data_IF_955906294287
#
_entry.id   IF_955906294287
#
_cell.length_a   1.000
_cell.length_b   1.000
_cell.length_c   1.000
_cell.angle_alpha   90.00
_cell.angle_beta   90.00
_cell.angle_gamma   90.00
#
_symmetry.space_group_name_H-M   'P 1'
#
loop_
_entity.id
_entity.type
_entity.pdbx_description
1 polymer ?
#
# COMPACT_ATOMS: atom_id res chain seq x y z
N UNK A 1 -63.96 -48.50 -7.85
CA UNK A 1 -63.15 -49.87 -8.85
C UNK A 1 -61.56 -49.44 -7.51
N UNK A 2 -61.73 -51.24 -6.90
CA UNK A 2 -60.88 -51.82 -6.23
C UNK A 2 -59.28 -50.63 -5.44
N UNK A 3 -60.10 -50.87 -4.31
CA UNK A 3 -59.16 -51.23 -3.28
C UNK A 3 -57.67 -52.33 -2.86
N UNK A 4 -57.11 -51.91 -1.87
CA UNK A 4 -56.36 -52.65 -1.04
C UNK A 4 -54.68 -51.68 -1.39
N UNK A 5 -53.91 -51.77 -0.71
CA UNK A 5 -53.93 -52.16 1.14
C UNK A 5 -52.31 -51.08 1.41
N UNK A 6 -51.80 -50.17 2.32
CA UNK A 6 -51.24 -50.66 4.08
C UNK A 6 -50.39 -52.21 3.34
N UNK A 7 -49.03 -51.82 4.29
CA UNK A 7 -48.42 -51.42 5.42
C UNK A 7 -46.91 -51.70 5.41
N UNK A 8 -46.30 -51.13 6.58
CA UNK A 8 -44.71 -50.84 6.20
C UNK A 8 -44.11 -51.73 7.52
N UNK A 9 -42.94 -52.27 7.23
CA UNK A 9 -42.04 -53.15 8.16
C UNK A 9 -40.67 -52.20 8.24
N UNK A 10 -39.86 -51.88 9.38
CA UNK A 10 -39.56 -52.77 10.65
C UNK A 10 -38.71 -53.72 10.87
N UNK A 11 -37.56 -53.44 11.45
CA UNK A 11 -36.64 -54.32 12.36
C UNK A 11 -35.10 -53.63 12.22
N UNK A 12 -34.35 -53.20 13.35
CA UNK A 12 -34.56 -53.16 14.52
C UNK A 12 -32.92 -54.13 15.10
N UNK A 13 -32.26 -53.92 15.24
CA UNK A 13 -31.10 -54.45 16.00
C UNK A 13 -30.45 -53.63 17.02
N UNK A 14 -30.34 -53.52 18.59
CA UNK A 14 -29.26 -52.91 19.29
C UNK A 14 -28.41 -52.37 19.62
N UNK A 15 -28.57 -52.07 20.43
CA UNK A 15 -27.71 -51.00 21.71
C UNK A 15 -26.49 -52.08 21.98
N UNK A 16 -25.46 -51.50 22.35
CA UNK A 16 -24.17 -51.96 23.30
C UNK A 16 -24.00 -50.62 24.53
N UNK A 17 -24.22 -51.11 25.85
CA UNK A 17 -23.82 -49.43 27.07
C UNK A 17 -22.99 -50.03 27.32
N UNK A 18 -22.07 -48.92 28.18
CA UNK A 18 -21.48 -49.35 29.58
C UNK A 18 -20.03 -49.03 29.46
N UNK A 19 -19.21 -47.83 30.62
CA UNK A 19 -18.07 -47.82 30.87
C UNK A 19 -17.19 -46.67 30.96
N UNK A 20 -17.68 -46.20 32.28
CA UNK A 20 -17.31 -44.96 33.06
C UNK A 20 -16.08 -45.60 33.53
N UNK A 21 -15.72 -44.20 34.74
CA UNK A 21 -14.42 -43.80 35.32
C UNK A 21 -12.86 -44.13 35.07
N UNK A 22 -12.53 -43.16 35.02
CA UNK A 22 -11.18 -42.72 36.26
C UNK A 22 -10.77 -41.56 36.08
N UNK A 23 -11.31 -40.59 37.29
CA UNK A 23 -10.63 -39.14 37.99
C UNK A 23 -9.44 -39.46 38.29
N UNK A 24 -8.63 -38.95 37.93
CA UNK A 24 -7.13 -38.61 38.97
C UNK A 24 -7.03 -36.70 39.00
N UNK A 25 -7.45 -36.09 40.04
CA UNK A 25 -6.64 -34.48 40.32
C UNK A 25 -5.10 -34.54 40.72
N UNK A 26 -4.86 -33.90 40.68
CA UNK A 26 -3.29 -33.23 41.60
C UNK A 26 -2.68 -32.20 41.42
N UNK A 27 -3.37 -31.29 42.31
CA UNK A 27 -2.78 -30.30 43.02
C UNK A 27 -1.06 -30.22 43.11
N UNK A 28 -0.22 -29.11 43.10
CA UNK A 28 0.95 -29.06 43.51
C UNK A 28 1.50 -27.14 42.62
N UNK A 29 2.09 -26.27 43.17
CA UNK A 29 1.59 -25.48 44.45
C UNK A 29 2.65 -24.37 44.23
N UNK A 30 2.03 -23.44 44.67
CA UNK A 30 2.67 -21.76 44.84
C UNK A 30 4.27 -22.42 45.39
N UNK A 31 5.30 -21.03 44.62
CA UNK A 31 6.50 -20.89 45.71
C UNK A 31 7.20 -18.99 44.68
N UNK A 32 6.40 -17.98 44.63
CA UNK A 32 7.28 -17.21 45.97
C UNK A 32 8.37 -16.58 44.86
N UNK A 33 8.22 -14.71 44.37
CA UNK A 33 9.41 -14.42 44.38
C UNK A 33 10.25 -14.12 45.87
N UNK A 34 11.00 -13.46 45.98
CA UNK A 34 11.71 -12.15 45.37
C UNK A 34 13.47 -12.07 44.79
N UNK A 35 13.86 -11.73 44.27
CA UNK A 35 14.82 -10.85 44.77
C UNK A 35 15.32 -9.89 43.25
N UNK A 36 15.21 -8.13 43.43
CA UNK A 36 16.23 -7.32 43.05
C UNK A 36 17.38 -7.33 43.90
N UNK A 37 18.53 -7.04 43.52
CA UNK A 37 18.96 -5.71 43.81
C UNK A 37 19.89 -5.03 42.90
N UNK A 38 19.62 -3.78 42.64
CA UNK A 38 20.61 -2.15 42.71
C UNK A 38 22.17 -2.86 42.34
N UNK A 39 21.94 -1.96 41.36
CA UNK A 39 23.51 -1.22 40.99
C UNK A 39 24.70 -0.92 41.96
N UNK A 40 26.18 -0.77 41.63
CA UNK A 40 26.25 0.10 41.46
C UNK A 40 26.85 1.24 40.43
N UNK A 41 26.52 2.46 40.79
CA UNK A 41 27.08 3.25 40.10
C UNK A 41 28.85 3.21 40.33
N UNK A 42 28.93 3.80 39.19
CA UNK A 42 30.70 4.38 39.41
C UNK A 42 31.06 5.00 38.71
N UNK A 43 31.35 6.21 40.31
CA UNK A 43 31.80 7.72 40.47
C UNK A 43 32.90 7.97 38.79
N UNK A 44 32.75 9.41 38.91
CA UNK A 44 34.03 10.04 38.37
C UNK A 44 35.08 10.06 39.70
N UNK A 45 36.15 10.48 38.62
CA UNK A 45 37.21 10.98 39.28
C UNK A 45 37.50 12.57 38.55
N UNK A 46 37.30 13.75 39.40
CA UNK A 46 37.72 15.11 39.23
C UNK A 46 38.93 15.33 39.88
N UNK A 47 39.98 15.56 39.35
CA UNK A 47 40.74 16.81 40.05
C UNK A 47 42.36 16.61 39.50
N UNK A 48 42.93 17.99 39.18
CA UNK A 48 44.25 18.62 39.39
C UNK A 48 44.40 18.81 37.83
N UNK A 49 44.93 20.05 37.75
CA UNK A 49 45.88 21.51 37.44
C UNK A 49 46.97 20.66 37.51
N UNK A 50 48.53 21.55 36.94
CA UNK A 50 48.51 23.01 36.45
C UNK A 50 49.31 22.63 35.35
N UNK A 51 49.34 23.82 34.45
CA UNK A 51 50.55 23.59 34.53
C UNK A 51 50.53 25.26 32.90
N UNK A 52 51.30 26.95 32.74
CA UNK A 52 50.56 27.55 32.06
C UNK A 52 52.16 28.22 30.99
N UNK A 53 52.18 28.53 30.09
CA UNK A 53 52.68 29.59 28.97
C UNK A 53 54.22 29.40 29.17
N UNK A 54 55.02 29.86 28.44
CA UNK A 54 54.55 31.25 27.46
C UNK A 54 54.05 31.25 25.70
N UNK A 55 53.66 32.17 25.36
CA UNK A 55 53.51 33.39 24.83
C UNK A 55 54.26 34.48 24.13
N UNK A 56 54.30 34.21 22.53
CA UNK A 56 54.69 34.79 21.64
C UNK A 56 53.97 35.84 21.19
N UNK A 57 54.40 37.36 21.17
CA UNK A 57 53.86 38.15 20.10
C UNK A 57 53.70 38.25 19.11
N UNK A 58 52.70 38.64 17.85
CA UNK A 58 52.41 39.68 16.95
C UNK A 58 50.92 40.15 17.30
N UNK A 59 51.23 41.04 16.87
CA UNK A 59 49.70 42.20 16.61
C UNK A 59 50.18 42.90 15.25
N UNK A 60 48.95 43.71 14.58
CA UNK A 60 47.49 43.40 14.19
C UNK A 60 47.54 43.51 12.55
N UNK A 61 46.66 43.12 12.13
CA UNK A 61 45.93 43.65 10.33
C UNK A 61 44.51 43.25 10.37
N UNK A 62 43.72 44.71 9.66
CA UNK A 62 42.90 45.40 9.39
C UNK A 62 42.14 44.14 8.66
N UNK A 63 40.74 43.66 8.70
CA UNK A 63 39.34 44.27 8.07
C UNK A 63 39.50 43.03 6.56
N UNK A 64 38.75 42.52 6.13
CA UNK A 64 37.80 42.35 5.43
C UNK A 64 36.77 40.94 5.69
N UNK A 65 35.72 41.27 5.47
CA UNK A 65 34.67 39.85 5.96
C UNK A 65 34.26 39.43 4.57
N UNK A 66 33.36 38.50 4.36
CA UNK A 66 33.62 36.65 4.16
C UNK A 66 32.97 36.50 3.24
N UNK A 67 33.31 34.99 2.64
CA UNK A 67 32.38 34.10 1.53
C UNK A 67 31.74 33.45 2.04
N UNK A 68 30.47 33.41 2.39
CA UNK A 68 29.74 32.38 2.31
C UNK A 68 29.68 31.26 2.77
N UNK A 69 29.41 31.10 4.03
CA UNK A 69 29.06 29.75 4.37
C UNK A 69 27.48 28.83 3.75
N UNK A 70 27.29 27.92 3.23
CA UNK A 70 26.61 27.69 2.29
C UNK A 70 25.31 26.93 3.09
N UNK A 71 24.25 27.75 3.75
CA UNK A 71 22.58 27.67 4.64
C UNK A 71 22.48 26.37 3.94
N UNK A 72 21.80 25.31 4.78
CA UNK A 72 21.00 24.41 4.35
C UNK A 72 20.02 24.76 3.33
N UNK A 73 19.87 23.96 2.06
CA UNK A 73 18.82 24.20 1.04
C UNK A 73 17.65 23.95 1.56
N UNK A 74 16.86 25.19 1.37
CA UNK A 74 15.57 25.61 1.69
C UNK A 74 14.62 24.64 1.62
N UNK A 75 13.42 24.45 2.70
CA UNK A 75 12.02 23.79 2.68
C UNK A 75 11.69 24.23 1.62
N UNK A 76 11.32 23.50 0.88
CA UNK A 76 10.56 23.96 -0.85
C UNK A 76 8.83 23.74 -0.13
N UNK A 77 8.28 25.79 0.14
CA UNK A 77 7.04 25.65 0.89
C UNK A 77 6.08 24.69 -0.43
N UNK A 78 5.23 23.79 0.13
CA UNK A 78 4.94 23.11 -0.39
C UNK A 78 3.40 23.90 -0.69
N UNK A 79 3.10 24.40 -2.21
CA UNK A 79 2.19 25.11 -2.49
C UNK A 79 0.69 24.45 -2.28
N UNK A 80 -0.67 24.84 -1.47
CA UNK A 80 -1.26 24.51 -1.46
C UNK A 80 -2.28 24.21 -2.82
N UNK A 81 -3.00 23.24 -2.98
CA UNK A 81 -3.65 22.94 -4.50
C UNK A 81 -2.77 22.91 -5.59
N UNK A 82 -1.21 22.39 -5.38
CA UNK A 82 -0.19 21.85 -6.53
C UNK A 82 0.83 20.58 -5.52
N UNK A 83 0.46 19.88 -6.23
CA UNK A 83 1.35 18.60 -5.69
C UNK A 83 1.65 18.02 -7.14
N UNK A 84 3.58 17.64 -7.07
CA UNK A 84 4.19 17.69 -8.11
C UNK A 84 4.66 15.99 -7.77
N UNK A 85 4.65 15.50 -8.53
CA UNK A 85 5.23 14.17 -8.22
C UNK A 85 6.44 13.90 -9.05
N UNK A 86 7.57 13.79 -8.61
CA UNK A 86 9.03 13.81 -8.91
C UNK A 86 9.16 11.75 -9.16
N UNK A 87 8.94 11.25 -10.34
CA UNK A 87 8.99 10.02 -10.87
C UNK A 87 10.26 9.20 -10.39
N UNK A 88 9.97 8.55 -10.16
CA UNK A 88 11.93 7.51 -9.50
C UNK A 88 12.06 7.01 -10.64
N UNK A 89 13.45 6.96 -10.76
CA UNK A 89 14.30 6.22 -11.96
C UNK A 89 14.04 4.86 -12.00
N UNK A 90 13.48 4.11 -12.85
CA UNK A 90 13.43 2.70 -13.12
C UNK A 90 14.42 1.89 -12.05
N UNK A 91 14.05 0.88 -11.78
CA UNK A 91 14.96 0.15 -11.11
C UNK A 91 16.11 -0.52 -11.52
N UNK A 92 17.27 -0.86 -11.45
CA UNK A 92 18.54 -1.72 -12.34
C UNK A 92 17.58 -3.17 -12.46
N UNK A 93 17.81 -3.27 -13.74
CA UNK A 93 17.39 -4.89 -14.40
C UNK A 93 16.33 -4.71 -15.97
N UNK A 94 15.42 -5.72 -15.45
CA UNK A 94 14.59 -6.10 -16.59
C UNK A 94 13.46 -4.54 -16.17
N UNK A 95 12.95 -3.99 -17.18
CA UNK A 95 11.71 -2.92 -17.50
C UNK A 95 10.41 -3.83 -16.49
N UNK A 96 9.76 -2.98 -15.46
CA UNK A 96 8.71 -3.80 -15.26
C UNK A 96 7.47 -3.79 -15.98
N UNK A 97 7.45 -3.22 -17.24
CA UNK A 97 6.71 -3.31 -18.32
C UNK A 97 5.09 -3.14 -17.79
N UNK A 98 4.46 -3.61 -18.20
CA UNK A 98 2.86 -3.52 -17.69
C UNK A 98 1.83 -3.55 -18.90
N UNK A 99 0.58 -2.88 -17.95
CA UNK A 99 -1.21 -2.73 -18.58
C UNK A 99 -1.43 -1.85 -17.84
N UNK A 100 -1.56 0.04 -18.44
CA UNK A 100 -2.54 1.06 -16.88
C UNK A 100 -3.80 0.14 -17.45
N UNK A 101 -4.27 -0.20 -18.71
CA UNK A 101 -5.79 0.61 -19.33
C UNK A 101 -5.99 -0.75 -19.66
N UNK A 102 -6.94 -1.49 -19.04
CA UNK A 102 -7.69 -2.65 -20.04
C UNK A 102 -7.88 -2.24 -21.79
N UNK A 103 -7.55 -3.48 -22.32
CA UNK A 103 -8.00 -3.64 -23.81
C UNK A 103 -9.01 -4.35 -23.98
N UNK A 104 -10.13 -4.21 -24.64
CA UNK A 104 -11.35 -4.79 -24.96
C UNK A 104 -11.63 -5.07 -26.52
N UNK A 105 -10.85 -5.14 -27.15
CA UNK A 105 -11.45 -5.58 -28.69
C UNK A 105 -11.73 -7.35 -28.93
N UNK A 106 -10.78 -8.24 -28.37
CA UNK A 106 -10.73 -9.82 -29.03
C UNK A 106 -11.87 -10.43 -28.22
N UNK A 107 -12.35 -9.89 -27.35
CA UNK A 107 -13.35 -10.96 -26.56
C UNK A 107 -14.86 -9.99 -25.92
N UNK A 108 -15.41 -11.06 -25.52
CA UNK A 108 -17.18 -10.37 -25.24
C UNK A 108 -17.38 -9.36 -24.09
N UNK A 109 -15.97 -8.42 -23.58
CA UNK A 109 -16.60 -7.92 -22.76
C UNK A 109 -16.90 -6.50 -23.49
N UNK A 110 -17.82 -5.31 -22.88
CA UNK A 110 -18.86 -3.99 -23.51
C UNK A 110 -17.67 -2.98 -24.15
N UNK A 111 -17.59 -2.50 -24.65
CA UNK A 111 -16.75 -1.36 -25.04
C UNK A 111 -17.14 -0.24 -23.87
N UNK A 112 -16.21 0.06 -22.65
CA UNK A 112 -17.08 1.15 -21.77
C UNK A 112 -15.67 2.42 -22.19
N UNK A 113 -16.58 3.15 -21.47
CA UNK A 113 -15.24 4.85 -21.51
C UNK A 113 -16.08 5.46 -20.27
N UNK A 114 -14.90 5.50 -19.47
CA UNK A 114 -13.84 4.90 -19.23
C UNK A 114 -13.36 3.47 -19.12
N UNK A 115 -12.41 3.35 -19.28
CA UNK A 115 -12.34 1.73 -19.57
C UNK A 115 -11.18 1.12 -18.21
N UNK A 116 -11.42 0.14 -17.78
CA UNK A 116 -10.94 -0.24 -16.77
C UNK A 116 -8.83 0.06 -16.44
N UNK A 117 -9.12 0.82 -15.02
CA UNK A 117 -7.67 1.80 -15.09
C UNK A 117 -6.72 1.47 -14.20
N UNK A 118 -5.66 0.94 -14.00
CA UNK A 118 -5.24 1.01 -12.94
C UNK A 118 -4.39 2.61 -12.36
N UNK A 119 -4.70 2.64 -11.23
CA UNK A 119 -4.15 4.72 -10.47
C UNK A 119 -3.11 4.13 -11.01
N UNK A 120 -1.93 4.32 -11.22
CA UNK A 120 -0.72 3.98 -11.32
C UNK A 120 -0.07 5.06 -12.26
N UNK A 121 1.63 5.12 -11.90
CA UNK A 121 2.67 5.79 -13.45
C UNK A 121 2.42 5.33 -14.08
N UNK A 122 2.34 5.84 -15.39
CA UNK A 122 3.75 5.28 -16.66
C UNK A 122 5.06 6.01 -17.28
N UNK A 123 5.77 5.04 -17.01
CA UNK A 123 7.22 5.46 -17.37
C UNK A 123 7.02 4.98 -18.76
N UNK A 124 8.12 5.88 -19.72
CA UNK A 124 8.42 5.32 -21.03
C UNK A 124 9.75 4.91 -20.96
N UNK A 125 10.55 3.58 -21.09
CA UNK A 125 11.88 3.71 -21.65
C UNK A 125 12.15 3.24 -22.80
N UNK A 126 13.22 3.84 -23.43
CA UNK A 126 14.02 3.32 -25.11
C UNK A 126 13.36 1.84 -25.14
N UNK A 127 13.28 2.21 -26.08
CA UNK A 127 12.91 0.25 -26.49
C UNK A 127 10.92 0.17 -26.57
N UNK A 128 10.08 1.21 -26.10
CA UNK A 128 8.54 0.92 -26.74
C UNK A 128 7.95 0.08 -25.70
N UNK A 129 8.70 0.22 -24.60
CA UNK A 129 8.06 -0.57 -23.34
C UNK A 129 7.34 0.37 -22.46
N UNK A 130 6.09 0.20 -22.12
CA UNK A 130 5.14 0.98 -21.03
C UNK A 130 5.76 0.25 -19.67
N UNK A 131 6.22 1.24 -18.80
CA UNK A 131 6.13 0.50 -17.92
C UNK A 131 4.85 1.18 -16.19
N UNK A 132 4.41 0.33 -16.11
CA UNK A 132 2.94 0.42 -14.87
C UNK A 132 3.81 0.16 -13.76
N UNK A 133 4.38 0.91 -12.76
CA UNK A 133 5.02 0.86 -11.57
C UNK A 133 4.76 1.85 -10.76
N UNK A 134 4.89 1.43 -9.33
CA UNK A 134 5.09 2.44 -8.23
C UNK A 134 5.63 2.20 -6.89
N UNK A 135 6.25 2.87 -6.44
CA UNK A 135 7.09 2.95 -4.80
C UNK A 135 5.97 2.58 -3.66
N UNK A 136 6.36 2.02 -2.34
CA UNK A 136 5.17 2.08 -1.44
C UNK A 136 6.32 2.15 -0.14
N UNK A 137 5.84 2.53 0.47
CA UNK A 137 6.65 2.51 1.71
C UNK A 137 6.21 1.35 2.92
N UNK A 138 5.01 1.07 2.61
CA UNK A 138 4.34 0.27 3.51
C UNK A 138 4.39 -1.29 3.18
N UNK A 139 4.01 -2.56 4.02
CA UNK A 139 4.34 -3.78 3.87
C UNK A 139 3.25 -3.81 3.40
N UNK A 140 2.21 -3.56 3.10
CA UNK A 140 0.90 -3.59 2.26
C UNK A 140 0.37 -2.93 1.81
N UNK A 141 0.21 -2.45 0.43
CA UNK A 141 -0.33 -1.51 0.43
C UNK A 141 -1.88 -1.77 -0.22
N UNK A 142 -2.73 -0.45 -0.38
CA UNK A 142 -3.66 -0.39 -0.98
C UNK A 142 -3.79 0.01 -2.42
N UNK A 143 -3.74 -1.09 -3.20
CA UNK A 143 -4.20 -0.93 -4.64
C UNK A 143 -5.31 0.24 -5.10
N UNK A 144 -5.06 0.62 -6.58
CA UNK A 144 -6.53 1.36 -6.67
C UNK A 144 -6.39 1.79 -7.82
N UNK A 145 -7.86 1.51 -8.34
CA UNK A 145 -8.07 1.29 -9.85
C UNK A 145 -9.82 1.86 -9.91
N UNK A 146 -9.88 2.51 -11.63
CA UNK A 146 -11.37 2.93 -11.94
C UNK A 146 -11.22 1.37 -12.64
N UNK A 147 -12.82 1.00 -11.74
CA UNK A 147 -13.54 -0.02 -12.19
C UNK A 147 -15.23 0.60 -13.05
N UNK A 148 -14.84 -0.33 -13.82
CA UNK A 148 -15.99 0.43 -15.08
C UNK A 148 -17.39 -0.49 -14.99
N UNK A 149 -17.21 -1.73 -14.48
CA UNK A 149 -18.23 -2.59 -14.18
C UNK A 149 -18.96 -2.52 -12.91
N UNK A 150 -20.18 -3.07 -13.19
CA UNK A 150 -21.00 -3.25 -11.78
C UNK A 150 -21.65 -4.82 -11.47
N UNK A 151 -21.92 -4.66 -10.56
CA UNK A 151 -22.89 -5.79 -10.06
C UNK A 151 -23.83 -6.67 -10.69
N UNK A 152 -24.77 -5.65 -11.51
CA UNK A 152 -25.42 -6.38 -12.28
C UNK A 152 -25.12 -7.00 -13.50
N UNK A 153 -23.40 -7.30 -13.77
CA UNK A 153 -23.16 -7.59 -14.78
C UNK A 153 -22.55 -8.78 -14.10
N UNK A 154 -22.34 -9.33 -13.05
CA UNK A 154 -22.04 -10.77 -12.60
C UNK A 154 -20.79 -11.12 -12.97
N UNK A 155 -19.78 -10.05 -13.90
CA UNK A 155 -18.63 -10.59 -14.29
C UNK A 155 -17.51 -10.83 -12.92
N UNK A 156 -17.01 -12.50 -13.06
CA UNK A 156 -15.90 -12.92 -12.13
C UNK A 156 -14.71 -11.80 -12.06
N UNK A 157 -13.98 -11.30 -11.12
CA UNK A 157 -13.09 -10.21 -10.77
C UNK A 157 -12.39 -10.86 -10.37
N UNK A 158 -11.41 -10.71 -10.44
CA UNK A 158 -9.65 -11.17 -9.76
C UNK A 158 -9.34 -10.24 -9.72
N UNK A 159 -8.32 -10.37 -8.12
CA UNK A 159 -7.08 -9.83 -7.90
C UNK A 159 -5.99 -10.30 -7.97
N UNK A 160 -4.91 -10.50 -8.04
CA UNK A 160 -3.56 -11.40 -7.99
C UNK A 160 -2.50 -10.52 -7.77
N UNK A 161 -1.54 -11.18 -6.73
CA UNK A 161 -0.60 -10.59 -6.19
C UNK A 161 0.78 -11.88 -6.19
N UNK A 162 1.84 -11.13 -7.28
CA UNK A 162 2.99 -12.14 -7.07
C UNK A 162 4.39 -11.73 -6.43
N UNK A 163 5.06 -12.99 -6.21
CA UNK A 163 6.63 -12.04 -5.75
C UNK A 163 7.56 -11.79 -7.06
N UNK A 164 8.57 -12.15 -6.90
CA UNK A 164 10.05 -11.59 -7.95
C UNK A 164 9.94 -13.45 -8.63
N UNK A 165 9.57 -13.99 -7.93
CA UNK A 165 9.92 -15.34 -8.81
C UNK A 165 8.20 -15.66 -9.39
N UNK A 166 7.33 -15.02 -9.68
CA UNK A 166 6.07 -15.20 -10.49
C UNK A 166 5.21 -16.21 -9.41
N UNK A 167 5.48 -16.82 -8.64
CA UNK A 167 4.85 -17.44 -7.09
C UNK A 167 3.48 -16.82 -7.09
N UNK A 168 2.63 -16.48 -6.66
CA UNK A 168 1.58 -16.24 -6.24
C UNK A 168 1.07 -16.39 -4.70
N UNK A 169 1.26 -14.77 -4.62
CA UNK A 169 1.42 -14.93 -2.52
C UNK A 169 0.23 -14.24 -2.23
N UNK A 170 -0.86 -13.86 -2.89
CA UNK A 170 -2.35 -13.81 -3.08
C UNK A 170 -2.94 -13.34 -4.22
N UNK A 171 -4.12 -14.19 -4.05
CA UNK A 171 -5.25 -13.82 -4.63
C UNK A 171 -6.94 -13.80 -4.09
N UNK A 172 -7.77 -13.15 -4.68
CA UNK A 172 -9.01 -12.26 -4.27
C UNK A 172 -9.71 -12.35 -4.76
N UNK A 173 -11.12 -12.49 -4.55
CA UNK A 173 -12.04 -12.26 -5.72
C UNK A 173 -12.49 -11.13 -5.44
N UNK A 174 -12.77 -10.11 -6.39
CA UNK A 174 -13.21 -8.71 -5.66
C UNK A 174 -14.35 -8.57 -6.49
N UNK A 175 -15.45 -8.11 -5.79
CA UNK A 175 -17.08 -7.79 -5.66
C UNK A 175 -17.14 -6.77 -6.26
N UNK A 176 -17.96 -6.90 -7.21
CA UNK A 176 -17.91 -5.11 -7.97
C UNK A 176 -18.95 -4.54 -7.63
N UNK A 177 -19.37 -3.52 -8.03
CA UNK A 177 -19.46 -2.31 -7.36
C UNK A 177 -20.43 -1.67 -7.52
N UNK A 178 -22.01 -1.29 -7.17
CA UNK A 178 -22.96 -1.26 -7.92
C UNK A 178 -23.40 0.38 -8.61
N UNK A 179 -22.02 1.03 -8.94
CA UNK A 179 -21.50 1.78 -10.03
C UNK A 179 -20.11 2.20 -9.99
N UNK A 180 -19.97 2.03 -11.68
CA UNK A 180 -18.91 2.75 -12.37
C UNK A 180 -17.88 3.18 -11.11
N UNK A 181 -16.76 2.99 -10.87
CA UNK A 181 -15.73 4.17 -9.91
C UNK A 181 -15.06 3.79 -9.40
N UNK A 182 -14.08 4.52 -8.28
CA UNK A 182 -12.79 4.35 -8.15
C UNK A 182 -13.13 3.24 -7.24
N UNK A 183 -12.05 1.64 -6.50
CA UNK A 183 -12.36 1.25 -5.68
C UNK A 183 -10.51 0.80 -5.06
N UNK A 184 -10.63 0.93 -4.28
CA UNK A 184 -9.05 -0.09 -3.43
C UNK A 184 -8.88 -1.47 -3.23
N UNK A 185 -8.11 -2.12 -3.09
CA UNK A 185 -7.66 -3.76 -2.41
C UNK A 185 -6.95 -3.33 -1.69
N UNK A 186 -7.39 -3.74 -0.42
CA UNK A 186 -6.09 -3.95 0.38
C UNK A 186 -6.16 -5.36 0.50
N UNK A 187 -4.42 -5.60 1.39
CA UNK A 187 -3.47 -6.79 1.52
C UNK A 187 -4.06 -7.24 3.10
N UNK A 188 -4.90 -8.11 3.18
CA UNK A 188 -5.08 -8.72 4.28
C UNK A 188 -3.48 -9.08 5.54
N UNK A 189 -3.97 -9.13 6.64
CA UNK A 189 -2.30 -9.07 7.33
C UNK A 189 -2.77 -10.77 7.19
N UNK A 190 -2.79 -11.78 6.67
CA UNK A 190 -2.61 -13.07 6.32
C UNK A 190 -1.62 -12.70 5.23
N UNK A 191 -1.47 -12.05 4.54
CA UNK A 191 -0.47 -11.89 3.30
C UNK A 191 1.04 -11.31 3.84
N UNK A 192 1.85 -12.04 3.46
CA UNK A 192 3.60 -12.08 3.83
C UNK A 192 3.62 -9.70 3.23
N UNK A 193 3.84 -9.84 4.36
CA UNK A 193 4.79 -8.58 4.43
C UNK A 193 5.68 -8.12 3.34
N UNK A 194 4.85 -7.44 2.21
CA UNK A 194 6.47 -7.07 1.40
C UNK A 194 7.40 -6.69 1.86
N UNK A 195 8.73 -7.29 1.02
CA UNK A 195 10.05 -6.88 1.78
C UNK A 195 11.17 -5.82 0.67
N UNK A 196 11.73 -5.07 1.52
CA UNK A 196 12.37 -3.59 1.53
C UNK A 196 13.10 -4.36 -0.12
N UNK A 197 13.39 -3.94 -1.03
CA UNK A 197 14.03 -3.87 -2.29
C UNK A 197 13.30 -4.98 -3.03
N UNK A 198 12.07 -5.59 -2.60
CA UNK A 198 11.61 -6.62 -3.60
C UNK A 198 10.45 -5.87 -4.62
N UNK A 199 10.29 -6.66 -5.61
CA UNK A 199 9.39 -6.40 -6.23
C UNK A 199 8.17 -7.26 -6.35
N UNK A 200 7.27 -6.86 -6.43
CA UNK A 200 5.97 -7.42 -6.80
C UNK A 200 4.67 -7.75 -7.77
N UNK A 201 4.62 -8.04 -8.68
CA UNK A 201 3.44 -8.51 -9.91
C UNK A 201 2.11 -8.08 -9.22
N UNK A 202 1.03 -7.43 -9.67
CA UNK A 202 -0.19 -7.49 -9.25
C UNK A 202 -0.87 -7.21 -10.80
N UNK A 203 -1.97 -8.22 -10.55
CA UNK A 203 -2.79 -7.98 -11.69
C UNK A 203 -4.50 -7.97 -10.70
N UNK A 204 -5.01 -7.19 -11.78
CA UNK A 204 -6.36 -6.66 -11.48
C UNK A 204 -7.14 -7.02 -12.81
N UNK A 205 -8.14 -8.67 -12.83
CA UNK A 205 -8.81 -9.23 -13.83
C UNK A 205 -10.16 -9.45 -13.85
N UNK A 206 -10.94 -9.00 -14.87
CA UNK A 206 -12.53 -9.39 -15.28
C UNK A 206 -12.62 -10.06 -16.43
N UNK A 207 -13.36 -11.18 -15.99
CA UNK A 207 -14.01 -11.96 -17.01
C UNK A 207 -15.40 -11.84 -17.62
N UNK A 208 -15.70 -11.21 -18.86
CA UNK A 208 -16.69 -10.97 -19.36
C UNK A 208 -17.63 -11.87 -19.53
N UNK A 209 -17.60 -13.00 -19.16
CA UNK A 209 -17.97 -14.64 -19.45
C UNK A 209 -18.10 -15.11 -17.71
N UNK A 210 -19.15 -15.63 -17.15
CA UNK A 210 -19.59 -16.16 -15.89
C UNK A 210 -18.60 -17.69 -15.50
N UNK A 211 -18.20 -18.23 -16.73
CA UNK A 211 -17.78 -19.43 -16.90
C UNK A 211 -15.83 -19.09 -17.29
N UNK A 212 -15.45 -18.11 -17.08
CA UNK A 212 -14.18 -17.42 -17.73
C UNK A 212 -13.54 -18.33 -18.62
N UNK A 213 -14.38 -18.78 -19.65
CA UNK A 213 -14.31 -19.36 -20.89
C UNK A 213 -13.62 -17.96 -22.30
N UNK A 214 -13.58 -16.69 -21.67
CA UNK A 214 -12.53 -15.93 -22.38
C UNK A 214 -11.70 -15.33 -21.82
N UNK A 215 -10.75 -14.78 -22.58
CA UNK A 215 -9.29 -14.32 -22.00
C UNK A 215 -10.23 -12.67 -21.15
N UNK A 216 -9.93 -12.74 -19.64
CA UNK A 216 -9.98 -11.76 -19.21
C UNK A 216 -9.51 -10.10 -19.62
N UNK A 217 -10.48 -9.00 -19.16
CA UNK A 217 -9.50 -7.66 -19.58
C UNK A 217 -9.05 -7.52 -18.80
N UNK A 218 -7.54 -7.33 -18.47
CA UNK A 218 -6.65 -6.89 -17.06
C UNK A 218 -6.05 -5.85 -17.28
N UNK A 219 -5.48 -5.18 -16.19
CA UNK A 219 -4.48 -4.12 -16.04
C UNK A 219 -3.38 -5.26 -15.00
N UNK A 220 -2.19 -4.54 -15.00
CA UNK A 220 -0.86 -5.32 -14.90
C UNK A 220 -0.45 -4.36 -14.26
N UNK A 221 0.97 -4.13 -13.51
CA UNK A 221 1.81 -3.61 -13.01
C UNK A 221 2.83 -4.23 -11.97
N UNK A 222 3.85 -3.17 -11.40
CA UNK A 222 4.92 -3.73 -10.20
C UNK A 222 4.74 -2.63 -9.19
N UNK A 223 4.81 -3.77 -7.94
CA UNK A 223 5.08 -2.56 -6.79
C UNK A 223 6.07 -2.78 -5.82
N UNK A 224 6.65 -1.96 -5.68
CA UNK A 224 8.64 -2.10 -5.07
C UNK A 224 8.49 -1.45 -3.49
N UNK A 225 8.46 -2.14 -2.70
CA UNK A 225 8.42 -1.37 -0.97
C UNK A 225 9.91 -1.01 -1.20
N UNK A 226 10.08 0.15 -0.64
CA UNK A 226 11.45 0.78 -0.23
C UNK A 226 11.64 1.57 1.27
N UNK A 227 12.62 2.05 1.94
CA UNK A 227 12.92 2.66 2.64
C UNK A 227 12.90 4.09 2.62
N UNK A 228 12.42 4.70 3.26
CA UNK A 228 12.86 6.42 3.64
C UNK A 228 13.92 7.27 4.00
N UNK A 229 14.48 7.88 3.43
CA UNK A 229 15.82 8.39 4.02
C UNK A 229 14.76 9.16 5.32
N UNK A 230 15.77 8.83 6.78
CA UNK A 230 15.61 9.58 8.35
C UNK A 230 15.17 10.77 7.77
N UNK A 231 15.51 12.12 7.12
CA UNK A 231 15.48 12.97 7.26
C UNK A 231 13.69 13.33 6.54
N UNK A 232 13.62 12.51 5.37
CA UNK A 232 11.89 12.55 4.96
C UNK A 232 10.94 12.12 5.93
N UNK A 233 11.33 10.74 6.83
CA UNK A 233 10.59 10.25 7.83
C UNK A 233 10.70 11.34 8.94
N UNK A 234 11.69 12.05 9.12
CA UNK A 234 11.29 13.25 10.26
C UNK A 234 10.19 14.39 9.87
N UNK A 235 10.50 14.59 8.91
CA UNK A 235 9.46 15.11 8.00
C UNK A 235 8.15 15.00 7.85
N UNK A 236 7.74 14.04 7.90
CA UNK A 236 6.86 13.01 7.91
C UNK A 236 5.59 13.15 9.00
N UNK A 237 6.75 12.90 9.85
CA UNK A 237 5.93 12.83 11.69
C UNK A 237 5.47 14.21 11.98
N UNK A 238 5.81 15.48 11.42
CA UNK A 238 5.28 16.04 12.21
C UNK A 238 3.97 17.30 10.63
N UNK A 239 4.19 16.84 9.96
CA UNK A 239 3.43 17.08 8.74
C UNK A 239 1.65 16.67 8.69
N UNK A 240 0.97 17.58 8.34
CA UNK A 240 -0.52 17.11 8.09
C UNK A 240 -0.30 16.08 7.01
N UNK A 241 -1.78 15.80 6.88
CA UNK A 241 -1.74 15.00 5.81
C UNK A 241 -1.82 15.25 4.35
N UNK A 242 -2.26 16.63 4.08
CA UNK A 242 -2.09 17.37 3.04
C UNK A 242 -0.58 17.39 2.79
N UNK A 243 0.41 17.56 3.51
CA UNK A 243 2.08 17.97 3.19
C UNK A 243 2.32 16.54 3.32
N UNK A 244 2.17 15.02 3.83
CA UNK A 244 2.64 14.07 3.64
C UNK A 244 2.31 13.54 2.33
N UNK A 245 0.84 13.74 1.46
CA UNK A 245 0.75 13.41 0.19
C UNK A 245 1.93 14.28 -0.30
N UNK A 246 2.36 15.40 -0.55
CA UNK A 246 2.93 16.21 -1.18
C UNK A 246 4.30 15.04 -1.00
N UNK A 247 4.72 15.38 -0.05
CA UNK A 247 6.16 15.15 0.75
C UNK A 247 6.39 13.31 -0.05
N UNK A 248 5.53 12.70 0.06
CA UNK A 248 5.64 10.87 -0.70
C UNK A 248 5.77 11.25 -1.76
N UNK A 249 4.57 12.22 -2.76
CA UNK A 249 5.31 12.39 -4.01
C UNK A 249 6.22 13.13 -4.41
N UNK A 250 6.84 13.95 -3.84
CA UNK A 250 8.23 14.76 -4.13
C UNK A 250 9.21 13.65 -3.80
N UNK A 251 8.76 12.32 -3.03
CA UNK A 251 10.27 11.26 -3.02
C UNK A 251 9.60 10.06 -3.91
N UNK A 252 8.82 10.30 -4.91
CA UNK A 252 8.26 9.20 -6.06
C UNK A 252 7.57 8.08 -5.44
N UNK A 253 6.84 8.04 -3.94
CA UNK A 253 6.03 7.32 -3.63
C UNK A 253 4.74 7.53 -3.59
N UNK A 254 4.55 7.34 -5.07
CA UNK A 254 2.97 7.28 -5.21
C UNK A 254 2.13 6.11 -4.84
N UNK A 255 2.27 5.55 -3.74
CA UNK A 255 0.99 4.44 -3.26
C UNK A 255 0.72 5.22 -2.05
N UNK A 256 1.24 5.85 -1.37
CA UNK A 256 1.13 6.87 -0.41
C UNK A 256 0.46 7.97 -0.26
N UNK A 257 1.49 8.77 -1.37
CA UNK A 257 0.79 10.06 -1.98
C UNK A 257 -0.79 9.80 -2.03
N UNK A 258 -1.39 9.12 -3.33
CA UNK A 258 -2.84 8.90 -3.71
C UNK A 258 -3.38 8.15 -2.80
N UNK A 259 -2.78 7.16 -2.00
CA UNK A 259 -4.40 6.79 -0.91
C UNK A 259 -4.47 8.10 0.13
N UNK A 260 -3.83 8.48 0.57
CA UNK A 260 -4.13 9.77 1.55
C UNK A 260 -4.81 10.78 0.88
N UNK A 261 -4.60 11.10 -0.20
CA UNK A 261 -5.59 12.28 -1.13
C UNK A 261 -7.03 11.64 -1.71
N UNK A 262 -6.96 10.32 -1.76
CA UNK A 262 -8.41 10.02 -1.72
C UNK A 262 -8.87 9.42 -0.07
N UNK A 263 -8.45 8.97 0.65
CA UNK A 263 -8.86 9.52 1.73
C UNK A 263 -9.47 10.95 2.05
N UNK A 264 -8.48 11.46 1.93
CA UNK A 264 -9.03 13.35 2.40
C UNK A 264 -10.08 13.63 1.79
N UNK A 265 -9.95 13.41 0.23
CA UNK A 265 -11.32 13.51 -0.68
C UNK A 265 -12.79 12.93 -0.17
N UNK A 266 -12.75 11.86 0.20
CA UNK A 266 -13.88 10.75 0.65
C UNK A 266 -14.32 11.86 2.24
N UNK A 267 -13.08 12.06 3.22
CA UNK A 267 -13.85 12.74 4.05
C UNK A 267 -14.13 14.10 4.40
N UNK A 268 -13.49 14.67 3.21
CA UNK A 268 -13.68 16.31 2.92
C UNK A 268 -14.01 16.40 1.72
N UNK A 269 -15.45 15.96 1.56
CA UNK A 269 -15.85 16.29 -0.06
C UNK A 269 -16.31 17.78 -0.49
N UNK A 270 -15.96 18.57 0.52
CA UNK A 270 -16.28 20.15 0.15
C UNK A 270 -14.84 20.96 0.42
N UNK A 271 -13.60 19.95 0.88
CA UNK A 271 -12.36 20.65 0.40
C UNK A 271 -12.21 21.07 -0.85
N UNK A 272 -12.06 22.19 -1.01
CA UNK A 272 -11.40 22.46 -2.92
C UNK A 272 -10.01 22.27 -2.76
N UNK A 273 -9.20 22.18 -1.51
CA UNK A 273 -7.64 21.81 -1.65
C UNK A 273 -7.67 20.88 -1.98
N UNK A 274 -8.27 19.93 -1.37
CA UNK A 274 -7.93 18.25 -1.22
C UNK A 274 -8.30 17.90 -2.59
N UNK A 275 -9.50 18.56 -3.33
CA UNK A 275 -10.10 18.08 -4.52
C UNK A 275 -8.65 18.57 -5.82
N UNK A 276 -8.51 20.14 -5.91
CA UNK A 276 -7.45 20.19 -6.48
C UNK A 276 -5.98 19.79 -6.83
N UNK A 277 -5.66 19.12 -5.21
CA UNK A 277 -4.03 18.29 -4.86
C UNK A 277 -4.73 16.84 -5.39
N UNK A 278 -5.37 16.67 -5.30
CA UNK A 278 -6.08 15.00 -6.10
C UNK A 278 -5.87 15.49 -7.60
N UNK A 279 -6.45 16.23 -8.34
CA UNK A 279 -6.52 16.29 -9.87
C UNK A 279 -5.01 16.97 -10.04
N UNK A 280 -4.69 17.67 -9.18
CA UNK A 280 -2.79 17.58 -9.95
C UNK A 280 -2.08 16.23 -9.76
N UNK A 281 -2.56 15.64 -8.80
CA UNK A 281 -1.77 14.23 -8.27
C UNK A 281 -2.06 13.34 -9.87
N UNK A 282 -3.27 13.45 -9.86
CA UNK A 282 -3.60 12.45 -11.42
C UNK A 282 -3.10 13.55 -12.48
N UNK A 283 -2.98 14.45 -12.91
CA UNK A 283 -2.42 15.36 -13.92
C UNK A 283 -1.09 14.51 -14.28
N UNK A 284 -0.03 14.63 -13.18
CA UNK A 284 0.98 14.60 -13.03
C UNK A 284 1.07 12.93 -13.98
N UNK A 285 0.69 12.17 -14.06
CA UNK A 285 0.05 10.85 -15.01
C UNK A 285 -1.01 10.54 -15.75
N UNK A 286 -1.30 11.67 -15.86
CA UNK A 286 -2.71 12.16 -17.51
C UNK A 286 -3.44 11.08 -17.49
N UNK A 287 -4.27 11.45 -16.56
CA UNK A 287 -5.10 10.44 -15.30
C UNK A 287 -6.42 11.51 -15.12
N UNK A 288 -6.20 13.15 -15.36
CA UNK A 288 -6.67 13.87 -14.44
C UNK A 288 -8.52 13.49 -14.62
N UNK A 289 -8.88 13.40 -15.22
CA UNK A 289 -10.22 12.98 -15.66
C UNK A 289 -10.92 11.95 -14.19
N UNK A 290 -9.70 11.25 -13.35
CA UNK A 290 -9.80 10.60 -12.50
C UNK A 290 -10.15 11.00 -11.35
N UNK A 291 -9.87 12.38 -11.54
CA UNK A 291 -10.76 13.29 -9.87
C UNK A 291 -11.85 13.44 -9.44
N UNK A 292 -12.26 13.53 -10.88
CA UNK A 292 -14.23 13.64 -11.01
C UNK A 292 -14.62 11.96 -11.06
N UNK A 293 -13.94 11.21 -10.71
CA UNK A 293 -14.94 9.72 -10.65
C UNK A 293 -15.52 9.77 -8.99
N UNK A 294 -16.29 9.01 -9.33
CA UNK A 294 -17.26 8.53 -7.41
C UNK A 294 -16.03 7.33 -6.75
N UNK A 295 -15.44 7.68 -5.65
CA UNK A 295 -15.11 6.62 -5.14
C UNK A 295 -15.52 5.60 -4.20
N UNK A 296 -15.85 3.96 -4.62
CA UNK A 296 -16.63 3.79 -4.12
C UNK A 296 -16.08 3.20 -2.49
N UNK A 297 -16.79 3.42 -1.42
CA UNK A 297 -16.92 3.06 0.18
C UNK A 297 -17.66 1.78 0.19
N UNK A 298 -16.27 0.93 1.19
CA UNK A 298 -17.66 -0.24 1.89
C UNK A 298 -17.25 -1.27 0.64
N UNK A 299 -16.81 -1.47 -0.29
CA UNK A 299 -15.52 -2.75 -0.98
C UNK A 299 -14.13 -2.94 -1.59
N UNK A 300 -13.42 -3.91 -1.34
CA UNK A 300 -13.89 -5.08 -1.60
C UNK A 300 -13.65 -6.40 -0.33
#
# INVERSE_FOLDING_TARGET
MKIFLNVPNLILITAIACGSLLSQTSKLQAKQTPTNPSFPQLLLPKLFRDAQAPAATEKPQETKTPPNSQKPTTNKVINPGKINFIRPKLPPGNAPGGRRTGGGRRDNCPDVNPKLTALVPVSEKTDNITNVWALTTVERPKFWFYLPYTKSSQYPTEFILQDSEGETIHQKDIALPEQPGIININLPNTVPALTVGKEYRWFLKVYCNENKESPPVYVEGVVSRVNLNLTVTQQLSTATPQQQAAIYAQNGIWHQALTILLELSQNNPKDKIVHDNLASLFSEIGLREMANKPIIVGQP
#
